data_IF_675616175455
#
_entry.id   IF_675616175455
#
_cell.length_a   1.000
_cell.length_b   1.000
_cell.length_c   1.000
_cell.angle_alpha   90.00
_cell.angle_beta   90.00
_cell.angle_gamma   90.00
#
_symmetry.space_group_name_H-M   'P 1'
#
loop_
_entity.id
_entity.type
_entity.pdbx_description
1 polymer ?
#
# COMPACT_ATOMS: atom_id res chain seq x y z
N UNK A 1 -12.36 5.56 -23.98
CA UNK A 1 -11.96 5.74 -22.29
C UNK A 1 -11.21 4.57 -22.22
N UNK A 2 -10.67 4.83 -20.76
CA UNK A 2 -9.39 3.84 -20.17
C UNK A 2 -10.47 3.05 -19.18
N UNK A 3 -9.06 1.76 -18.77
CA UNK A 3 -10.70 0.70 -18.21
C UNK A 3 -11.55 1.53 -16.88
N UNK A 4 -10.54 2.57 -16.14
CA UNK A 4 -11.56 2.99 -14.86
C UNK A 4 -12.52 4.56 -15.53
N UNK A 5 -13.18 4.36 -17.12
CA UNK A 5 -14.25 4.93 -17.70
C UNK A 5 -13.93 6.24 -17.48
N UNK A 6 -12.70 7.09 -17.75
CA UNK A 6 -11.84 8.02 -18.46
C UNK A 6 -11.21 8.47 -19.21
N UNK A 7 -11.85 9.28 -19.79
CA UNK A 7 -11.57 9.99 -21.40
C UNK A 7 -10.56 10.98 -20.78
N UNK A 8 -9.61 11.42 -21.66
CA UNK A 8 -8.85 12.12 -21.48
C UNK A 8 -8.89 13.34 -22.38
N UNK A 9 -8.85 14.46 -22.19
CA UNK A 9 -9.19 15.49 -23.45
C UNK A 9 -8.09 16.34 -23.52
N UNK A 10 -7.24 16.80 -24.70
CA UNK A 10 -5.99 17.60 -24.48
C UNK A 10 -6.49 19.19 -23.85
N UNK A 11 -6.68 19.46 -24.33
CA UNK A 11 -7.52 20.56 -23.42
C UNK A 11 -6.99 20.87 -22.47
N UNK A 12 -8.15 20.25 -21.55
CA UNK A 12 -8.06 19.69 -20.07
C UNK A 12 -6.92 19.14 -19.69
N UNK A 13 -6.39 18.22 -19.91
CA UNK A 13 -4.62 17.52 -19.79
C UNK A 13 -3.81 18.90 -19.39
N UNK A 14 -3.77 19.54 -20.58
CA UNK A 14 -2.95 20.61 -20.71
C UNK A 14 -3.14 22.10 -19.62
N UNK A 15 -4.39 22.18 -19.16
CA UNK A 15 -5.13 22.69 -18.35
C UNK A 15 -4.60 22.71 -17.20
N UNK A 16 -4.48 21.29 -16.70
CA UNK A 16 -3.83 21.14 -15.39
C UNK A 16 -2.90 20.65 -15.30
N UNK A 17 -1.81 20.36 -16.25
CA UNK A 17 -0.87 19.80 -16.75
C UNK A 17 0.39 20.84 -15.61
N UNK A 18 0.71 21.99 -14.99
CA UNK A 18 1.54 22.73 -14.01
C UNK A 18 1.19 21.46 -13.19
N UNK A 19 0.21 20.88 -12.58
CA UNK A 19 0.32 20.52 -11.05
C UNK A 19 1.22 18.98 -10.95
N UNK A 20 1.85 18.51 -12.86
CA UNK A 20 2.25 17.39 -12.71
C UNK A 20 4.32 17.99 -11.73
N UNK A 21 4.32 19.52 -11.73
CA UNK A 21 5.61 19.70 -11.10
C UNK A 21 5.56 19.49 -9.46
N UNK A 22 6.34 19.16 -9.33
CA UNK A 22 6.67 18.60 -7.90
C UNK A 22 5.89 16.98 -7.53
N UNK A 23 4.68 16.94 -8.54
CA UNK A 23 3.91 15.63 -8.15
C UNK A 23 5.08 14.46 -7.90
N UNK A 24 4.71 13.40 -6.86
CA UNK A 24 5.46 12.35 -6.86
C UNK A 24 5.51 11.01 -7.53
N UNK A 25 6.77 11.13 -7.75
CA UNK A 25 6.88 9.60 -8.67
C UNK A 25 6.96 8.16 -7.58
N UNK A 26 5.62 7.58 -7.62
CA UNK A 26 5.32 6.43 -6.39
C UNK A 26 6.13 4.74 -6.94
N UNK A 27 6.39 3.98 -5.80
CA UNK A 27 6.26 2.73 -5.81
C UNK A 27 5.63 1.86 -4.38
N UNK A 28 5.05 1.24 -4.90
CA UNK A 28 4.25 0.17 -3.95
C UNK A 28 5.12 -1.31 -4.34
N UNK A 29 6.35 -1.66 -3.02
CA UNK A 29 7.57 -2.79 -3.34
C UNK A 29 6.48 -3.59 -2.67
N UNK A 30 6.91 -4.90 -3.71
CA UNK A 30 6.06 -5.89 -3.33
C UNK A 30 7.08 -7.12 -1.97
N UNK A 31 8.47 -6.67 -1.64
CA UNK A 31 8.94 -7.22 -0.23
C UNK A 31 9.79 -5.54 0.19
N UNK A 32 10.30 -5.99 1.23
CA UNK A 32 11.04 -5.26 1.98
C UNK A 32 12.21 -4.70 0.97
N UNK A 33 12.88 -5.86 0.49
CA UNK A 33 13.87 -5.72 -0.90
C UNK A 33 14.37 -4.12 -1.74
N UNK A 34 12.67 -4.10 -1.89
CA UNK A 34 12.35 -2.72 -2.50
C UNK A 34 12.83 -2.77 -3.92
N UNK A 35 13.57 -3.69 -4.36
CA UNK A 35 13.27 -3.71 -6.21
C UNK A 35 12.18 -3.62 -6.92
N UNK A 36 11.15 -4.61 -7.00
CA UNK A 36 10.13 -4.98 -7.98
C UNK A 36 8.90 -4.32 -7.14
N UNK A 37 7.92 -3.53 -8.23
CA UNK A 37 7.09 -2.61 -7.90
C UNK A 37 5.90 -3.73 -8.07
N UNK A 38 4.79 -3.21 -7.44
CA UNK A 38 3.96 -4.12 -7.47
C UNK A 38 2.30 -3.26 -8.18
N UNK A 39 1.58 -2.65 -6.77
CA UNK A 39 0.70 -1.88 -7.53
C UNK A 39 0.44 0.07 -7.17
N UNK A 40 -0.34 0.51 -6.90
CA UNK A 40 -0.82 1.45 -6.39
C UNK A 40 -0.34 1.73 -5.05
N UNK A 41 -0.35 0.87 -3.56
CA UNK A 41 -0.31 0.91 -2.38
C UNK A 41 -1.96 1.26 -1.99
N UNK A 42 -2.86 0.45 -2.77
CA UNK A 42 -4.39 1.10 -2.08
C UNK A 42 -4.63 0.86 -1.45
N UNK A 43 -4.69 1.81 0.32
CA UNK A 43 -5.62 1.70 1.30
C UNK A 43 -6.81 1.65 1.90
N UNK A 44 -7.37 2.41 1.12
CA UNK A 44 -8.94 3.15 1.10
C UNK A 44 -9.31 3.97 0.27
N UNK A 45 -10.72 4.48 0.84
CA UNK A 45 -11.13 5.75 0.15
C UNK A 45 -11.00 6.32 0.94
N UNK A 46 -11.22 8.13 0.79
CA UNK A 46 -11.49 9.41 1.41
C UNK A 46 -12.71 9.89 0.40
N UNK A 47 -13.23 10.01 0.49
CA UNK A 47 -14.77 11.32 -0.45
C UNK A 47 -14.91 10.43 -1.53
N UNK A 48 -14.56 9.22 -1.81
CA UNK A 48 -14.73 8.47 -3.08
C UNK A 48 -13.01 8.61 -4.19
N UNK A 49 -12.35 9.08 -2.71
CA UNK A 49 -11.06 9.45 -3.68
C UNK A 49 -10.18 8.39 -3.36
N UNK A 50 -9.72 7.87 -4.01
CA UNK A 50 -8.68 6.48 -3.39
C UNK A 50 -7.80 6.97 -2.89
N UNK A 51 -6.97 6.09 -1.65
CA UNK A 51 -5.16 6.47 -0.95
C UNK A 51 -4.66 5.58 -0.98
N UNK A 52 -3.35 5.76 -1.29
CA UNK A 52 -2.59 5.25 -1.74
C UNK A 52 -1.34 4.97 -0.53
N UNK A 53 -1.61 4.65 0.86
CA UNK A 53 -0.62 4.95 2.01
C UNK A 53 0.68 3.84 1.92
N UNK A 54 0.34 2.57 1.12
CA UNK A 54 1.04 1.78 1.12
C UNK A 54 2.14 1.82 -0.16
N UNK A 55 2.38 2.84 -0.82
CA UNK A 55 3.30 3.50 -1.82
C UNK A 55 4.21 4.44 -1.36
N UNK A 56 5.61 4.01 -1.36
CA UNK A 56 6.40 5.43 -1.25
C UNK A 56 7.47 5.94 -1.98
N UNK A 57 7.38 7.24 -1.96
CA UNK A 57 7.82 8.17 -3.03
C UNK A 57 9.16 7.94 -3.21
N UNK A 58 9.54 7.48 -4.64
CA UNK A 58 10.75 7.17 -5.00
C UNK A 58 11.61 8.13 -6.01
N UNK A 59 10.70 9.15 -6.56
CA UNK A 59 11.38 10.33 -7.17
C UNK A 59 10.48 11.62 -7.30
N UNK A 60 10.47 12.30 -8.14
CA UNK A 60 9.52 13.52 -8.83
C UNK A 60 9.64 13.97 -9.77
N UNK A 61 8.33 14.52 -10.12
CA UNK A 61 8.51 15.05 -11.43
C UNK A 61 8.55 16.55 -11.31
N UNK A 62 9.84 17.27 -12.13
CA UNK A 62 9.98 18.30 -12.70
C UNK A 62 9.64 19.41 -13.62
N UNK A 63 9.24 19.10 -14.66
CA UNK A 63 8.43 19.58 -15.96
C UNK A 63 8.07 18.39 -16.80
N UNK A 64 6.76 18.90 -17.65
CA UNK A 64 6.29 18.69 -18.28
C UNK A 64 6.12 19.27 -20.22
N UNK A 65 5.45 18.30 -21.02
CA UNK A 65 5.24 18.09 -22.22
C UNK A 65 4.38 17.77 -22.91
N UNK A 66 3.70 18.50 -23.89
CA UNK A 66 2.54 17.28 -24.90
C UNK A 66 3.64 16.63 -25.93
N UNK A 67 3.41 15.50 -26.28
CA UNK A 67 4.31 15.33 -27.36
C UNK A 67 3.29 13.90 -27.71
N UNK A 68 4.03 13.54 -29.19
CA UNK A 68 3.07 12.52 -29.98
C UNK A 68 4.26 11.87 -29.69
N UNK A 69 3.43 10.55 -28.82
CA UNK A 69 4.35 9.30 -28.69
C UNK A 69 3.98 7.54 -29.33
N UNK A 70 4.88 7.51 -30.17
CA UNK A 70 4.19 5.97 -31.03
C UNK A 70 4.07 4.64 -29.74
N UNK A 71 3.48 4.00 -29.16
CA UNK A 71 3.35 3.18 -27.75
C UNK A 71 2.30 2.17 -28.82
N UNK A 72 2.80 0.69 -28.80
CA UNK A 72 2.25 -0.46 -29.21
C UNK A 72 1.86 -0.54 -31.08
N UNK A 73 2.67 0.31 -31.67
CA UNK A 73 2.12 0.97 -33.08
C UNK A 73 1.82 1.56 -33.46
N UNK A 74 0.90 2.54 -32.14
CA UNK A 74 0.16 3.14 -32.69
C UNK A 74 0.22 4.72 -31.93
N UNK A 75 0.49 5.82 -32.82
CA UNK A 75 0.44 7.38 -31.98
C UNK A 75 -0.31 7.53 -31.12
N UNK A 76 -0.24 8.02 -30.02
CA UNK A 76 -0.85 8.48 -28.68
C UNK A 76 -0.14 10.11 -28.49
N UNK A 77 -1.25 10.70 -28.17
CA UNK A 77 -0.78 12.54 -28.11
C UNK A 77 -1.22 12.26 -26.46
N UNK A 78 0.16 12.49 -25.85
CA UNK A 78 0.71 12.13 -24.75
C UNK A 78 0.81 13.40 -23.67
N UNK A 79 0.36 13.20 -22.61
CA UNK A 79 1.23 14.14 -21.60
C UNK A 79 2.59 13.36 -21.39
N UNK A 80 3.80 13.99 -21.88
CA UNK A 80 5.16 13.74 -21.24
C UNK A 80 5.48 14.34 -19.54
N UNK A 81 5.54 13.64 -18.46
CA UNK A 81 6.29 14.15 -17.40
C UNK A 81 8.11 13.48 -17.70
N UNK A 82 8.85 14.29 -17.09
CA UNK A 82 10.23 14.68 -16.70
C UNK A 82 10.58 14.52 -15.46
N UNK A 83 11.33 14.05 -14.73
CA UNK A 83 11.85 14.44 -13.39
C UNK A 83 12.57 12.89 -12.87
N UNK A 84 12.60 13.27 -11.91
CA UNK A 84 14.32 11.68 -11.04
C UNK A 84 13.76 10.75 -10.76
N UNK A 85 14.48 10.38 -9.97
CA UNK A 85 14.64 8.47 -8.82
C UNK A 85 15.07 8.55 -8.32
N UNK A 86 15.25 8.48 -6.90
CA UNK A 86 16.47 8.62 -5.66
C UNK A 86 17.13 7.62 -5.89
N UNK A 87 17.86 7.59 -6.77
CA UNK A 87 18.62 6.24 -6.76
C UNK A 87 19.56 5.52 -5.55
N UNK A 88 20.25 6.62 -4.96
CA UNK A 88 21.10 7.01 -3.78
C UNK A 88 19.88 6.16 -2.32
N UNK A 89 18.82 5.59 -2.65
CA UNK A 89 17.91 5.41 -1.64
C UNK A 89 17.23 4.23 -2.30
N UNK A 90 16.82 4.17 -3.48
CA UNK A 90 16.19 2.85 -4.37
C UNK A 90 17.43 2.50 -5.48
N UNK A 91 18.13 2.11 -5.24
CA UNK A 91 19.46 1.94 -5.82
C UNK A 91 19.07 0.02 -6.79
N UNK A 92 18.28 -0.86 -5.71
CA UNK A 92 17.84 -1.85 -6.83
C UNK A 92 16.68 -1.46 -7.23
N UNK A 93 15.72 -0.94 -6.94
CA UNK A 93 14.78 -0.34 -8.19
C UNK A 93 14.90 0.24 -9.50
N UNK A 94 16.18 0.66 -9.57
CA UNK A 94 16.94 1.92 -10.65
C UNK A 94 17.50 0.61 -11.26
N UNK A 95 18.31 -0.55 -10.83
CA UNK A 95 18.79 -1.43 -11.58
C UNK A 95 17.69 -2.52 -12.23
N UNK A 96 16.61 -2.54 -11.51
CA UNK A 96 15.34 -3.48 -12.07
C UNK A 96 14.79 -2.49 -12.99
N UNK A 97 14.42 -1.18 -12.96
CA UNK A 97 13.50 -0.70 -13.93
C UNK A 97 15.25 -1.06 -15.60
N UNK A 98 16.40 -0.43 -15.20
CA UNK A 98 17.11 -0.96 -16.11
C UNK A 98 16.95 -1.93 -17.04
N UNK A 99 17.53 -2.68 -15.92
CA UNK A 99 16.69 -4.77 -16.52
C UNK A 99 15.88 -4.84 -17.47
N UNK A 100 14.89 -4.26 -16.80
CA UNK A 100 13.59 -4.27 -17.88
C UNK A 100 13.92 -3.28 -19.00
N UNK A 101 14.27 -2.41 -19.15
CA UNK A 101 14.32 -1.58 -20.74
C UNK A 101 15.21 -2.43 -21.07
N UNK A 102 16.49 -2.55 -20.75
CA UNK A 102 17.14 -3.44 -21.63
C UNK A 102 16.70 -4.71 -21.93
N UNK A 103 15.96 -5.21 -21.77
CA UNK A 103 15.43 -6.65 -21.92
C UNK A 103 13.86 -6.03 -23.07
N UNK A 104 14.35 -4.70 -23.12
CA UNK A 104 13.01 -4.47 -24.23
C UNK A 104 11.15 -4.30 -23.87
N UNK A 105 11.49 -4.47 -22.62
CA UNK A 105 10.00 -4.16 -21.18
C UNK A 105 9.65 -2.94 -21.99
N UNK A 106 8.33 -2.77 -21.94
CA UNK A 106 7.72 -1.44 -21.83
C UNK A 106 7.38 -1.55 -20.11
N UNK A 107 7.51 -0.82 -19.32
CA UNK A 107 7.06 -0.38 -17.70
C UNK A 107 5.98 0.44 -17.81
N UNK A 108 5.24 -0.43 -17.60
CA UNK A 108 4.10 0.61 -17.04
C UNK A 108 3.70 1.34 -15.69
N UNK A 109 2.87 2.33 -15.90
CA UNK A 109 2.34 3.18 -14.26
C UNK A 109 1.10 3.44 -14.35
N UNK A 110 1.09 4.16 -13.77
CA UNK A 110 -0.93 4.67 -13.39
C UNK A 110 -0.71 5.90 -12.96
N UNK A 111 -1.59 6.95 -13.63
CA UNK A 111 -1.46 8.14 -12.77
C UNK A 111 -2.58 8.34 -11.80
N UNK A 112 -1.99 9.59 -11.24
CA UNK A 112 -3.34 9.59 -9.91
C UNK A 112 -3.36 10.70 -10.02
N UNK A 113 -4.59 11.73 -9.76
CA UNK A 113 -5.76 12.80 -9.99
C UNK A 113 -6.57 13.18 -8.31
N UNK A 114 -6.33 13.94 -7.74
CA UNK A 114 -7.30 14.92 -6.95
C UNK A 114 -8.24 15.90 -7.48
N UNK A 115 -9.41 16.26 -7.06
CA UNK A 115 -9.69 17.33 -6.61
C UNK A 115 -8.93 18.61 -5.93
N UNK A 116 -8.97 19.89 -6.67
CA UNK A 116 -8.42 20.98 -6.36
C UNK A 116 -8.94 21.64 -4.72
N UNK A 117 -8.27 22.58 -4.69
CA UNK A 117 -8.71 22.85 -2.78
C UNK A 117 -9.81 23.98 -3.22
N UNK A 118 -9.89 24.55 -4.82
CA UNK A 118 -10.84 25.77 -4.91
C UNK A 118 -12.21 24.68 -5.03
N UNK A 119 -12.20 23.35 -5.34
CA UNK A 119 -13.68 22.75 -5.59
C UNK A 119 -13.48 21.67 -4.16
N UNK A 120 -13.30 22.25 -3.03
CA UNK A 120 -13.22 21.27 -2.06
C UNK A 120 -12.83 19.82 -1.80
N UNK A 121 -11.59 19.62 -2.97
CA UNK A 121 -11.19 18.57 -2.83
C UNK A 121 -11.80 17.47 -3.86
N UNK A 122 -12.87 18.11 -4.70
CA UNK A 122 -13.41 17.02 -5.92
C UNK A 122 -13.45 17.45 -6.85
N UNK A 123 -13.15 16.65 -7.93
CA UNK A 123 -12.98 16.41 -9.27
C UNK A 123 -13.69 17.05 -9.68
N UNK A 124 -13.94 18.42 -10.91
CA UNK A 124 -15.22 18.35 -11.62
C UNK A 124 -14.77 17.92 -13.10
N UNK A 125 -15.99 17.36 -13.48
CA UNK A 125 -15.82 16.69 -15.01
C UNK A 125 -17.02 17.52 -15.70
N UNK A 126 -16.74 17.63 -17.37
CA UNK A 126 -17.55 18.42 -18.25
C UNK A 126 -18.72 16.93 -18.29
N UNK A 127 -19.48 17.82 -18.21
CA UNK A 127 -21.20 16.96 -18.62
C UNK A 127 -21.36 16.26 -17.12
N UNK A 128 -20.91 16.80 -15.72
CA UNK A 128 -20.88 16.33 -14.71
C UNK A 128 -20.40 14.37 -15.09
N UNK A 129 -20.40 13.60 -13.58
CA UNK A 129 -20.38 12.31 -13.66
C UNK A 129 -21.14 11.73 -14.06
N UNK A 130 -19.70 10.64 -14.93
CA UNK A 130 -20.53 9.43 -15.34
C UNK A 130 -19.79 8.23 -15.22
N UNK A 131 -20.13 7.13 -15.07
CA UNK A 131 -19.67 6.09 -14.12
C UNK A 131 -18.44 5.32 -16.17
N UNK A 132 -19.04 5.61 -16.84
CA UNK A 132 -18.13 5.21 -18.40
C UNK A 132 -17.55 6.73 -19.17
N UNK A 133 -16.64 7.08 -19.59
CA UNK A 133 -16.44 8.26 -20.40
C UNK A 133 -16.74 9.16 -19.90
N UNK A 134 -16.34 9.24 -18.87
CA UNK A 134 -16.24 10.79 -17.68
C UNK A 134 -14.70 11.39 -18.19
N UNK A 135 -15.44 13.08 -18.40
CA UNK A 135 -13.88 13.52 -18.96
C UNK A 135 -13.79 14.82 -17.65
N UNK A 136 -12.34 14.05 -16.73
CA UNK A 136 -11.89 15.16 -15.57
C UNK A 136 -11.39 16.22 -16.87
N UNK A 137 -11.69 17.87 -16.12
CA UNK A 137 -12.01 18.89 -16.13
C UNK A 137 -11.07 19.77 -15.53
N UNK A 138 -11.39 19.59 -14.25
CA UNK A 138 -10.60 20.44 -13.07
C UNK A 138 -10.25 19.47 -12.33
N UNK A 139 -9.04 19.34 -12.13
CA UNK A 139 -7.97 18.00 -11.07
C UNK A 139 -6.56 18.87 -10.70
N UNK A 140 -6.01 18.24 -9.93
CA UNK A 140 -4.62 18.45 -9.99
C UNK A 140 -4.04 16.83 -9.97
N UNK A 141 -2.88 16.81 -10.87
CA UNK A 141 -2.39 15.84 -11.05
C UNK A 141 -1.57 15.09 -9.60
N UNK A 142 -1.40 14.03 -8.86
CA UNK A 142 -1.83 14.19 -7.60
C UNK A 142 -0.01 12.82 -7.60
N UNK A 143 0.22 12.15 -8.34
CA UNK A 143 0.86 11.06 -8.20
C UNK A 143 0.84 10.15 -9.71
N UNK A 144 2.08 9.51 -9.96
CA UNK A 144 2.68 8.38 -10.92
C UNK A 144 2.95 7.29 -10.35
N UNK A 145 2.36 6.05 -10.28
CA UNK A 145 2.89 4.97 -9.59
C UNK A 145 3.36 3.76 -10.71
N UNK A 146 4.77 3.27 -10.65
CA UNK A 146 5.41 2.37 -11.71
C UNK A 146 4.89 1.18 -11.10
N UNK A 147 4.35 0.23 -12.06
CA UNK A 147 3.75 -0.89 -11.48
C UNK A 147 4.20 -2.22 -12.54
N UNK A 148 4.58 -3.16 -11.53
CA UNK A 148 4.40 -4.23 -12.51
C UNK A 148 3.01 -5.01 -12.86
N UNK A 149 1.92 -4.62 -12.56
CA UNK A 149 0.94 -5.26 -12.87
C UNK A 149 0.17 -4.52 -13.79
N UNK A 150 -1.22 -5.15 -14.17
CA UNK A 150 -1.85 -4.55 -15.81
C UNK A 150 -2.35 -3.38 -14.93
N UNK A 151 -1.80 -1.84 -15.82
CA UNK A 151 -2.55 -0.48 -15.67
C UNK A 151 -3.77 -0.51 -16.07
N UNK A 152 -4.78 0.38 -15.87
CA UNK A 152 -5.92 0.81 -16.16
C UNK A 152 -5.82 1.56 -17.41
N UNK A 153 -4.78 2.63 -18.22
CA UNK A 153 -4.22 2.71 -18.72
C UNK A 153 -3.03 2.19 -19.26
N UNK A 154 -3.11 1.38 -20.67
CA UNK A 154 -2.31 1.05 -21.20
C UNK A 154 -1.10 2.01 -22.01
N UNK A 155 -1.50 3.12 -22.27
CA UNK A 155 -0.72 4.35 -22.55
C UNK A 155 0.25 4.97 -21.98
N UNK A 156 -0.01 4.89 -20.11
CA UNK A 156 1.17 5.46 -19.50
C UNK A 156 2.23 4.27 -19.32
N UNK A 157 3.31 4.95 -19.80
CA UNK A 157 4.55 4.32 -19.68
C UNK A 157 6.05 4.68 -19.29
N UNK A 158 6.75 4.02 -18.39
CA UNK A 158 8.23 5.04 -18.42
C UNK A 158 8.74 5.16 -20.11
N UNK A 159 9.47 5.96 -20.88
CA UNK A 159 9.61 5.50 -22.40
C UNK A 159 11.01 5.66 -21.86
N UNK A 160 11.53 6.43 -21.21
CA UNK A 160 13.16 5.97 -20.97
C UNK A 160 14.06 6.83 -19.36
N UNK A 161 15.00 5.62 -19.14
CA UNK A 161 15.38 6.12 -17.71
C UNK A 161 16.99 6.58 -18.26
N UNK A 162 17.20 7.75 -18.04
CA UNK A 162 18.72 8.18 -18.42
C UNK A 162 19.62 8.36 -16.98
N UNK A 163 20.58 7.66 -16.20
CA UNK A 163 21.48 7.88 -15.68
C UNK A 163 22.22 9.01 -15.98
N UNK A 164 21.92 10.08 -15.28
CA UNK A 164 22.96 11.45 -14.72
C UNK A 164 24.63 11.25 -14.61
N UNK A 165 25.19 10.72 -15.76
CA UNK A 165 26.42 10.55 -16.31
C UNK A 165 27.28 12.06 -15.80
N UNK A 166 27.66 12.06 -14.64
CA UNK A 166 28.35 13.27 -14.47
C UNK A 166 29.11 12.77 -15.26
N UNK A 167 28.73 13.94 -16.46
CA UNK A 167 30.19 14.56 -17.33
C UNK A 167 31.07 15.47 -16.76
N UNK A 168 31.96 15.39 -15.81
CA UNK A 168 32.89 16.11 -15.81
C UNK A 168 34.26 16.07 -16.21
N UNK A 169 33.78 15.17 -17.41
CA UNK A 169 35.23 15.03 -18.37
C UNK A 169 35.58 15.97 -19.30
N UNK A 170 34.79 17.16 -19.38
CA UNK A 170 35.34 18.73 -20.30
C UNK A 170 35.36 19.72 -19.70
N UNK A 171 35.77 19.42 -18.16
CA UNK A 171 36.46 20.99 -17.52
C UNK A 171 37.74 20.40 -16.85
N UNK A 172 38.68 20.90 -17.92
CA UNK A 172 40.20 20.79 -17.83
C UNK A 172 40.20 21.30 -16.33
N UNK A 173 39.81 21.26 -14.86
CA UNK A 173 40.44 21.35 -13.72
C UNK A 173 41.53 20.99 -13.70
N UNK A 174 42.74 21.89 -13.15
CA UNK A 174 43.58 22.48 -12.22
C UNK A 174 43.77 21.27 -11.41
N UNK A 175 44.76 20.52 -11.54
CA UNK A 175 45.47 18.85 -10.88
C UNK A 175 45.34 19.33 -9.39
N UNK A 176 45.71 20.41 -9.06
CA UNK A 176 45.56 20.67 -8.00
C UNK A 176 44.07 21.53 -6.94
N UNK A 177 43.08 21.51 -7.89
CA UNK A 177 42.23 21.89 -7.50
C UNK A 177 41.10 20.77 -7.49
N UNK A 178 41.47 19.30 -8.60
CA UNK A 178 40.75 18.34 -8.10
C UNK A 178 41.37 17.74 -6.90
N UNK A 179 43.08 17.77 -6.28
CA UNK A 179 43.46 17.17 -5.36
C UNK A 179 42.92 17.67 -3.88
N UNK A 180 42.52 19.49 -3.77
CA UNK A 180 41.66 20.09 -2.87
C UNK A 180 40.48 19.13 -2.81
N UNK A 181 39.87 19.12 -3.80
CA UNK A 181 38.11 18.81 -3.76
C UNK A 181 38.20 17.32 -2.98
N UNK A 182 38.76 16.70 -3.78
CA UNK A 182 39.08 14.76 -3.82
C UNK A 182 39.62 15.13 -1.87
N UNK A 183 40.09 15.82 -1.34
CA UNK A 183 40.65 15.75 -0.02
C UNK A 183 39.29 16.34 0.75
N UNK A 184 38.85 17.56 0.25
CA UNK A 184 37.78 17.82 0.80
C UNK A 184 36.42 16.85 1.12
N UNK A 185 36.07 16.42 -0.23
CA UNK A 185 34.98 15.65 -0.23
C UNK A 185 35.63 14.10 0.67
N UNK A 186 36.43 13.36 1.03
CA UNK A 186 37.04 12.96 1.32
C UNK A 186 36.87 13.18 3.19
N UNK A 187 37.30 14.14 3.14
CA UNK A 187 36.49 14.55 4.77
C UNK A 187 35.78 14.74 5.21
N UNK A 188 34.82 15.98 4.24
CA UNK A 188 33.31 15.13 4.62
C UNK A 188 32.60 14.31 4.70
N UNK A 189 32.79 12.94 3.52
CA UNK A 189 32.58 11.69 3.74
C UNK A 189 32.55 11.42 5.38
N UNK A 190 33.85 11.27 5.84
CA UNK A 190 34.47 10.41 6.62
C UNK A 190 33.38 11.13 8.15
N UNK A 191 33.40 12.53 7.93
CA UNK A 191 32.58 13.24 9.22
C UNK A 191 31.38 12.98 9.21
N UNK A 192 30.52 12.85 7.95
CA UNK A 192 29.18 12.13 7.95
C UNK A 192 29.44 10.70 8.28
N UNK A 193 30.10 10.32 8.13
CA UNK A 193 30.13 8.32 8.32
C UNK A 193 29.97 8.46 10.23
N UNK A 194 31.07 9.23 10.46
CA UNK A 194 31.21 9.32 12.00
C UNK A 194 30.21 9.22 12.88
N UNK A 195 29.54 10.53 12.54
CA UNK A 195 28.19 11.32 13.11
C UNK A 195 27.11 10.30 12.92
N UNK A 196 26.72 9.98 11.81
CA UNK A 196 25.48 8.72 11.23
C UNK A 196 25.70 7.31 11.99
N UNK A 197 26.92 7.00 12.40
CA UNK A 197 27.02 5.71 12.73
C UNK A 197 27.12 5.72 14.15
N UNK A 198 27.62 6.77 14.80
CA UNK A 198 26.65 6.95 16.24
C UNK A 198 25.30 7.42 16.70
N UNK A 199 24.52 7.96 15.42
CA UNK A 199 22.92 8.07 15.88
C UNK A 199 22.56 6.35 15.93
N UNK A 200 22.91 6.08 14.41
CA UNK A 200 22.36 4.63 14.12
C UNK A 200 22.37 3.72 15.08
N UNK A 201 23.82 3.69 15.87
CA UNK A 201 24.47 2.53 16.73
C UNK A 201 23.14 3.21 17.85
N UNK A 202 23.38 4.62 18.15
CA UNK A 202 22.20 4.52 19.20
C UNK A 202 20.48 4.05 19.15
N UNK A 203 20.19 4.39 17.75
CA UNK A 203 18.52 3.81 17.62
C UNK A 203 18.49 2.52 17.41
N UNK A 204 19.58 1.62 16.78
CA UNK A 204 19.32 0.42 16.94
C UNK A 204 19.65 -0.40 18.37
N UNK A 205 20.72 0.36 19.36
CA UNK A 205 20.44 -0.27 20.46
C UNK A 205 18.80 0.11 21.16
N UNK A 206 18.61 1.53 21.02
CA UNK A 206 16.72 1.32 21.51
C UNK A 206 15.74 0.68 20.65
N UNK A 207 16.38 0.13 19.64
CA UNK A 207 15.33 -0.96 19.08
C UNK A 207 15.60 -2.35 19.84
N UNK A 208 16.57 -2.66 19.75
CA UNK A 208 17.06 -4.09 20.19
C UNK A 208 16.25 -4.16 21.79
N UNK A 209 16.20 -2.64 22.60
CA UNK A 209 16.11 -2.82 24.15
C UNK A 209 14.48 -2.96 23.56
N UNK A 210 13.53 -2.27 23.22
CA UNK A 210 12.30 -2.34 22.72
C UNK A 210 11.72 -4.07 22.10
N UNK A 211 12.55 -4.34 21.03
CA UNK A 211 12.22 -6.17 20.89
C UNK A 211 12.27 -6.55 21.67
N UNK A 212 13.58 -6.35 22.81
CA UNK A 212 13.59 -7.72 24.13
C UNK A 212 12.21 -7.22 24.95
N UNK A 213 12.22 -6.66 25.00
CA UNK A 213 10.85 -6.16 26.10
C UNK A 213 9.43 -6.54 25.34
N UNK A 214 9.28 -6.26 24.04
CA UNK A 214 8.16 -7.28 23.66
C UNK A 214 8.07 -8.32 23.93
N UNK A 215 9.18 -8.96 23.08
CA UNK A 215 9.36 -10.60 23.48
C UNK A 215 8.99 -11.00 24.32
N UNK A 216 9.35 -10.25 25.78
CA UNK A 216 8.82 -10.66 27.30
C UNK A 216 7.35 -10.41 27.51
N UNK A 217 6.66 -9.35 27.18
CA UNK A 217 5.20 -9.57 26.87
C UNK A 217 4.71 -10.40 26.31
N UNK A 218 5.13 -11.02 24.87
CA UNK A 218 4.42 -11.90 24.36
C UNK A 218 4.67 -13.33 24.62
N UNK A 219 6.10 -13.45 25.68
CA UNK A 219 6.08 -14.70 26.59
C UNK A 219 5.01 -14.63 27.14
N UNK A 220 4.36 -13.62 28.65
CA UNK A 220 3.60 -13.61 29.62
C UNK A 220 2.33 -13.51 28.62
N UNK A 221 1.87 -13.17 27.93
CA UNK A 221 0.56 -13.23 27.67
C UNK A 221 0.20 -14.85 27.07
N UNK A 222 1.33 -15.39 26.06
CA UNK A 222 1.15 -16.81 25.53
C UNK A 222 0.71 -17.34 26.95
N UNK A 223 1.47 -17.51 28.14
CA UNK A 223 1.16 -18.00 29.25
C UNK A 223 -0.31 -17.63 29.81
N UNK A 224 -0.66 -16.60 29.92
CA UNK A 224 -1.73 -16.25 30.17
C UNK A 224 -3.28 -16.60 29.51
N UNK A 225 -2.57 -16.93 27.81
CA UNK A 225 -3.63 -18.03 27.32
C UNK A 225 -3.67 -18.73 27.90
N UNK A 226 -2.81 -19.86 28.11
CA UNK A 226 -2.54 -21.15 28.26
C UNK A 226 -3.66 -21.23 29.37
N UNK A 227 -3.36 -20.14 30.46
CA UNK A 227 -3.79 -20.46 31.72
C UNK A 227 -5.55 -20.57 31.00
N UNK A 228 -5.91 -19.86 30.72
CA UNK A 228 -7.27 -19.14 30.36
C UNK A 228 -7.86 -20.48 29.68
N UNK A 229 -7.03 -21.05 28.85
CA UNK A 229 -7.66 -22.04 28.19
C UNK A 229 -7.61 -23.61 28.64
N UNK A 230 -7.09 -23.75 29.50
CA UNK A 230 -7.24 -25.14 31.02
C UNK A 230 -8.19 -24.55 31.89
N UNK A 231 -8.64 -22.90 31.94
CA UNK A 231 -10.03 -22.74 32.66
C UNK A 231 -11.18 -22.93 31.85
N UNK A 232 -11.21 -22.72 30.49
CA UNK A 232 -12.24 -22.98 29.43
C UNK A 232 -12.29 -24.43 30.03
N UNK A 233 -11.30 -25.30 29.36
CA UNK A 233 -11.45 -26.77 29.37
C UNK A 233 -12.39 -27.15 30.43
N UNK A 234 -11.70 -26.71 31.94
CA UNK A 234 -12.57 -26.79 32.97
C UNK A 234 -13.94 -27.03 32.94
N UNK A 235 -14.16 -25.42 32.42
CA UNK A 235 -15.67 -24.85 32.49
C UNK A 235 -16.78 -25.33 31.52
N UNK A 236 -16.20 -25.97 30.11
CA UNK A 236 -16.54 -26.43 29.53
C UNK A 236 -16.91 -28.19 29.92
N UNK A 237 -15.92 -28.75 30.54
CA UNK A 237 -16.44 -29.91 31.71
C UNK A 237 -17.38 -29.93 32.42
N UNK A 238 -17.28 -29.00 33.14
CA UNK A 238 -18.74 -28.66 34.30
C UNK A 238 -20.14 -28.60 33.74
N UNK A 239 -20.07 -27.60 32.47
CA UNK A 239 -21.10 -27.61 31.80
C UNK A 239 -21.80 -28.75 31.10
N UNK A 240 -21.02 -29.79 30.58
CA UNK A 240 -21.42 -30.85 30.28
C UNK A 240 -21.92 -31.94 30.85
N UNK A 241 -21.41 -32.28 32.22
CA UNK A 241 -21.65 -32.60 33.49
C UNK A 241 -23.63 -32.13 34.33
N UNK A 242 -23.44 -30.84 33.64
CA UNK A 242 -24.41 -29.96 35.21
C UNK A 242 -25.97 -30.53 33.36
N UNK A 243 -25.55 -30.37 32.21
CA UNK A 243 -26.18 -30.76 31.28
C UNK A 243 -26.60 -32.14 31.18
N UNK A 244 -26.13 -33.33 31.46
CA UNK A 244 -26.22 -34.75 32.05
C UNK A 244 -26.83 -34.82 32.95
N UNK A 245 -26.83 -34.11 34.07
CA UNK A 245 -27.78 -34.21 35.45
C UNK A 245 -28.97 -33.45 34.99
N UNK A 246 -29.23 -32.55 34.20
CA UNK A 246 -30.22 -31.76 34.19
C UNK A 246 -31.65 -32.85 32.74
N UNK A 247 -30.32 -33.34 31.86
CA UNK A 247 -31.33 -34.55 31.09
C UNK A 247 -31.72 -35.45 31.98
N UNK A 248 -31.00 -36.08 33.53
CA UNK A 248 -31.76 -37.16 33.84
C UNK A 248 -32.82 -37.36 34.61
N UNK A 249 -32.91 -35.51 35.07
CA UNK A 249 -33.75 -35.19 36.09
C UNK A 249 -35.00 -34.78 35.19
N UNK A 250 -35.00 -34.02 33.72
CA UNK A 250 -35.96 -34.24 32.96
C UNK A 250 -36.64 -35.64 32.28
N UNK A 251 -36.03 -36.61 32.37
CA UNK A 251 -36.49 -38.17 31.98
C UNK A 251 -37.55 -38.76 33.55
N UNK A 252 -36.38 -38.26 34.46
CA UNK A 252 -37.28 -38.82 35.51
C UNK A 252 -38.47 -38.07 36.17
N UNK A 253 -38.54 -36.58 35.88
CA UNK A 253 -39.94 -35.89 35.80
C UNK A 253 -40.67 -36.55 34.68
N UNK A 254 -40.28 -37.06 33.90
CA UNK A 254 -41.11 -37.43 32.34
C UNK A 254 -41.80 -38.54 32.88
N UNK A 255 -41.33 -39.81 33.38
CA UNK A 255 -41.56 -40.66 33.99
C UNK A 255 -42.69 -40.69 35.14
N UNK A 256 -42.15 -39.90 36.18
CA UNK A 256 -43.43 -39.55 37.24
C UNK A 256 -44.28 -39.37 36.63
N UNK A 257 -44.72 -38.12 35.61
CA UNK A 257 -45.68 -37.35 35.12
C UNK A 257 -46.74 -38.53 34.47
N UNK A 258 -46.19 -39.67 33.67
CA UNK A 258 -46.53 -40.61 33.34
C UNK A 258 -47.07 -41.49 34.04
N UNK A 259 -46.26 -42.14 35.30
CA UNK A 259 -47.03 -42.66 36.47
C UNK A 259 -48.10 -41.67 37.30
N UNK A 260 -48.20 -40.63 36.95
CA UNK A 260 -49.35 -39.98 37.54
C UNK A 260 -50.34 -40.06 36.76
N UNK A 261 -50.07 -39.92 35.44
CA UNK A 261 -51.52 -39.84 34.78
C UNK A 261 -51.99 -41.60 34.16
N UNK A 262 -51.37 -42.52 34.68
CA UNK A 262 -51.52 -43.88 34.44
C UNK A 262 -52.78 -43.95 35.85
N UNK A 263 -52.62 -43.38 37.14
CA UNK A 263 -52.99 -43.62 38.58
C UNK A 263 -54.70 -42.37 37.83
N UNK A 264 -54.51 -41.72 37.71
CA UNK A 264 -55.70 -40.93 37.68
C UNK A 264 -56.35 -41.65 36.60
N UNK A 265 -55.99 -42.51 35.48
CA UNK A 265 -56.69 -42.68 34.72
C UNK A 265 -57.65 -43.80 35.60
N UNK A 266 -56.98 -44.54 36.45
CA UNK A 266 -57.18 -45.85 37.00
C UNK A 266 -58.02 -45.22 38.19
N UNK A 267 -58.02 -44.45 38.81
CA UNK A 267 -58.97 -43.72 39.33
C UNK A 267 -60.56 -43.13 38.65
N UNK A 268 -60.09 -42.47 37.61
CA UNK A 268 -61.32 -41.71 37.00
C UNK A 268 -62.47 -43.23 36.72
N UNK A 269 -61.59 -44.34 36.23
CA UNK A 269 -62.22 -45.34 35.70
C UNK A 269 -62.83 -46.56 37.43
N UNK A 270 -62.53 -46.02 38.34
CA UNK A 270 -62.66 -46.82 39.26
C UNK A 270 -64.50 -46.15 39.93
N UNK A 271 -64.21 -44.46 39.72
CA UNK A 271 -65.22 -43.65 40.08
C UNK A 271 -66.38 -43.94 39.16
N UNK A 272 -66.35 -44.24 37.71
CA UNK A 272 -67.57 -44.44 36.77
C UNK A 272 -67.97 -45.69 36.79
N UNK A 273 -67.70 -46.54 37.63
CA UNK A 273 -68.39 -48.14 38.23
C UNK A 273 -69.26 -47.74 39.20
#
# INVERSE_FOLDING_TARGET
>A
WNRNGITYLEQYTRDNADSVKGMPLCAEFLDDDKDVPYGHGLTGHIKNMPVFEDSVQVGSFEDWSIEDIEIDGETHRCLCATGYINEGRYPKFVEWIEDQLANGKKLRGSVEFVGTKDNDGEIIYDGGWKEQGRIPMIYDYSGYCILSIKPSDPSAILIELNQFKNNLEDVEMNEELNKALSGFKTDIINAFKDTRNVEVNEQVSNLESKVAELNSKVTELNATIEEKDKEIEELNKKCEEANAEADKKDEEAKNKEDELNSAIAEKDAELNT
#
